data_IF_627130061318
#
_entry.id   IF_627130061318
#
_cell.length_a   1.000
_cell.length_b   1.000
_cell.length_c   1.000
_cell.angle_alpha   90.00
_cell.angle_beta   90.00
_cell.angle_gamma   90.00
#
_symmetry.space_group_name_H-M   'P 1'
#
loop_
_entity.id
_entity.type
_entity.pdbx_description
1 polymer ?
#
# COMPACT_ATOMS: atom_id res chain seq x y z
N UNK A 1 -25.17 11.22 37.00
CA UNK A 1 -24.59 10.31 37.63
C UNK A 1 -25.11 8.62 36.89
N UNK A 2 -26.43 8.57 36.87
CA UNK A 2 -26.90 8.13 35.48
C UNK A 2 -26.45 7.61 34.43
N UNK A 3 -26.04 9.15 33.32
CA UNK A 3 -25.98 9.01 32.41
C UNK A 3 -24.49 9.22 31.84
N UNK A 4 -23.35 9.20 32.58
CA UNK A 4 -22.31 8.98 33.03
C UNK A 4 -22.42 6.88 32.50
N UNK A 5 -22.98 6.79 33.41
CA UNK A 5 -22.96 5.05 33.46
C UNK A 5 -23.30 4.36 32.03
N UNK A 6 -24.57 4.58 31.91
CA UNK A 6 -24.71 4.74 30.17
C UNK A 6 -23.79 4.77 28.51
N UNK A 7 -23.28 6.06 28.67
CA UNK A 7 -21.86 6.39 28.02
C UNK A 7 -21.04 5.05 27.92
N UNK A 8 -20.70 5.29 29.50
CA UNK A 8 -19.82 4.14 29.26
C UNK A 8 -20.00 2.87 29.16
N UNK A 9 -21.19 2.37 29.38
CA UNK A 9 -21.58 0.98 28.61
C UNK A 9 -21.88 1.04 26.78
N UNK A 10 -22.17 2.09 26.88
CA UNK A 10 -21.92 2.55 25.06
C UNK A 10 -20.33 2.47 24.65
N UNK A 11 -19.87 3.18 24.82
CA UNK A 11 -18.32 2.87 25.02
C UNK A 11 -17.62 1.78 24.63
N UNK A 12 -17.96 0.86 25.90
CA UNK A 12 -17.65 -0.25 26.21
C UNK A 12 -18.56 -1.13 25.19
N UNK A 13 -19.21 -1.45 24.86
CA UNK A 13 -20.16 -1.88 23.12
C UNK A 13 -19.71 -1.54 21.94
N UNK A 14 -19.09 -0.38 21.75
CA UNK A 14 -18.29 -0.46 20.91
C UNK A 14 -16.83 -0.27 20.29
N UNK A 15 -16.03 -0.80 21.95
CA UNK A 15 -14.73 -1.40 21.73
C UNK A 15 -15.24 -3.30 21.46
N UNK A 16 -15.46 -3.35 21.84
CA UNK A 16 -15.85 -4.92 21.73
C UNK A 16 -16.35 -5.61 20.32
N UNK A 17 -17.11 -4.32 19.21
CA UNK A 17 -17.69 -4.63 18.64
C UNK A 17 -16.06 -4.00 17.52
N UNK A 18 -15.33 -3.27 17.61
CA UNK A 18 -14.34 -2.98 16.81
C UNK A 18 -13.04 -3.93 17.38
N UNK A 19 -13.26 -4.79 18.33
CA UNK A 19 -12.34 -5.94 18.61
C UNK A 19 -12.75 -6.75 17.54
N UNK A 20 -14.13 -7.44 17.67
CA UNK A 20 -14.46 -8.46 16.79
C UNK A 20 -14.01 -7.96 15.48
N UNK A 21 -14.41 -6.58 14.63
CA UNK A 21 -13.84 -6.40 12.86
C UNK A 21 -12.74 -6.26 13.07
N UNK A 22 -11.43 -6.42 13.93
CA UNK A 22 -10.19 -6.17 13.40
C UNK A 22 -9.79 -7.54 13.68
N UNK A 23 -10.29 -8.33 14.77
CA UNK A 23 -10.23 -9.90 14.57
C UNK A 23 -10.56 -10.73 13.22
N UNK A 24 -11.63 -9.98 12.91
CA UNK A 24 -12.01 -10.62 11.03
C UNK A 24 -11.12 -9.84 9.76
N UNK A 25 -11.17 -8.79 10.02
CA UNK A 25 -9.79 -8.05 9.28
C UNK A 25 -8.61 -8.68 9.25
N UNK A 26 -8.35 -9.51 10.40
CA UNK A 26 -6.54 -10.07 10.43
C UNK A 26 -6.65 -11.35 10.07
N UNK A 27 -8.11 -12.10 9.76
CA UNK A 27 -8.13 -13.20 9.53
C UNK A 27 -8.44 -13.40 7.73
N UNK A 28 -8.56 -12.21 7.40
CA UNK A 28 -9.67 -12.11 5.79
C UNK A 28 -7.73 -11.08 5.11
N UNK A 29 -7.68 -11.92 4.38
CA UNK A 29 -6.38 -11.34 3.29
C UNK A 29 -7.64 -10.29 2.07
N UNK A 30 -8.98 -9.62 2.47
CA UNK A 30 -9.42 -9.53 1.74
C UNK A 30 -9.93 -7.94 2.67
N UNK A 31 -9.17 -7.13 2.77
CA UNK A 31 -9.56 -5.33 3.41
C UNK A 31 -9.94 -5.05 2.41
N UNK A 32 -10.27 -5.40 0.92
CA UNK A 32 -11.38 -4.39 -0.26
C UNK A 32 -12.50 -4.41 0.24
N UNK A 33 -12.93 -5.85 0.42
CA UNK A 33 -14.39 -6.82 0.66
C UNK A 33 -15.35 -5.86 1.73
N UNK A 34 -14.22 -5.93 2.86
CA UNK A 34 -14.73 -4.74 4.12
C UNK A 34 -14.78 -3.36 3.72
N UNK A 35 -14.08 -3.01 3.31
CA UNK A 35 -14.13 -1.26 3.01
C UNK A 35 -15.13 -0.87 2.13
N UNK A 36 -15.55 -2.06 1.08
CA UNK A 36 -16.93 -1.26 0.23
C UNK A 36 -17.87 -2.09 1.14
N UNK A 37 -18.17 -2.78 1.93
CA UNK A 37 -19.00 -3.09 2.85
C UNK A 37 -19.11 -2.26 3.93
N UNK A 38 -18.37 -1.69 4.33
CA UNK A 38 -18.13 -0.37 4.89
C UNK A 38 -18.83 1.19 4.71
N UNK A 39 -18.66 1.51 3.44
CA UNK A 39 -18.97 2.23 2.68
C UNK A 39 -20.31 2.19 2.49
N UNK A 40 -21.20 1.21 1.66
CA UNK A 40 -22.07 0.97 1.53
C UNK A 40 -23.04 0.86 2.86
N UNK A 41 -22.69 0.54 4.16
CA UNK A 41 -23.49 0.81 5.16
C UNK A 41 -23.22 2.41 5.67
N UNK A 42 -22.48 2.81 5.49
CA UNK A 42 -22.26 3.81 5.67
C UNK A 42 -22.97 4.78 4.77
N UNK A 43 -23.35 4.58 3.56
CA UNK A 43 -24.06 5.24 2.72
C UNK A 43 -25.59 5.32 2.95
N UNK A 44 -26.46 4.12 3.48
CA UNK A 44 -27.12 3.74 4.12
C UNK A 44 -27.41 4.43 5.25
N UNK A 45 -26.28 4.88 6.22
CA UNK A 45 -26.75 5.26 7.47
C UNK A 45 -27.10 6.85 6.98
N UNK A 46 -26.73 7.44 6.29
CA UNK A 46 -26.34 8.85 5.75
C UNK A 46 -27.69 8.49 5.13
N UNK A 47 -28.45 8.19 4.35
CA UNK A 47 -29.86 8.33 3.66
C UNK A 47 -30.59 8.00 4.88
N UNK A 48 -30.26 7.34 5.85
CA UNK A 48 -31.60 7.89 6.94
C UNK A 48 -31.61 8.51 8.03
N UNK A 49 -30.59 9.79 7.90
CA UNK A 49 -30.85 10.94 8.09
C UNK A 49 -31.84 11.57 7.79
N UNK A 50 -32.74 12.54 8.93
CA UNK A 50 -33.82 12.95 8.08
C UNK A 50 -33.15 14.31 7.76
N UNK A 51 -33.62 14.77 6.77
CA UNK A 51 -33.01 15.80 5.54
C UNK A 51 -33.17 16.71 6.67
N UNK A 52 -31.73 17.87 6.94
CA UNK A 52 -31.80 18.78 7.88
C UNK A 52 -32.97 20.30 7.83
N UNK A 53 -33.73 19.34 8.73
CA UNK A 53 -34.79 20.66 8.47
C UNK A 53 -34.29 22.26 7.95
N UNK A 54 -33.93 22.69 7.00
CA UNK A 54 -33.71 24.11 6.43
C UNK A 54 -35.45 24.97 7.22
N UNK A 55 -34.58 25.11 8.64
CA UNK A 55 -35.83 26.24 8.81
C UNK A 55 -35.18 27.40 8.14
N UNK A 56 -36.31 27.68 7.57
CA UNK A 56 -36.69 29.50 7.14
C UNK A 56 -35.98 30.48 7.89
N UNK A 57 -34.46 31.13 7.45
CA UNK A 57 -34.82 32.46 8.83
C UNK A 57 -35.75 33.23 9.02
N UNK A 58 -36.42 33.40 10.10
CA UNK A 58 -37.87 34.14 10.24
C UNK A 58 -36.57 35.33 10.93
N UNK A 59 -36.83 36.32 9.76
CA UNK A 59 -36.01 37.44 10.18
C UNK A 59 -36.69 38.53 11.11
N UNK A 60 -36.82 38.35 12.30
CA UNK A 60 -37.49 38.83 13.37
C UNK A 60 -36.23 39.21 14.23
N UNK A 61 -35.44 39.68 14.25
CA UNK A 61 -34.71 40.34 15.18
C UNK A 61 -34.95 40.90 16.95
N UNK A 62 -34.55 41.24 17.78
CA UNK A 62 -33.27 40.95 18.56
C UNK A 62 -33.41 40.84 19.81
N UNK A 63 -31.99 39.92 20.06
CA UNK A 63 -31.22 40.34 21.72
C UNK A 63 -31.63 39.52 23.04
N UNK A 64 -31.07 38.62 23.43
CA UNK A 64 -30.17 38.36 24.30
C UNK A 64 -29.25 37.31 24.46
N UNK A 65 -28.02 37.84 25.06
CA UNK A 65 -27.25 36.69 25.83
C UNK A 65 -26.90 35.48 25.78
N UNK A 66 -25.86 35.28 24.76
CA UNK A 66 -24.57 34.41 25.50
C UNK A 66 -25.05 33.07 26.23
N UNK A 67 -25.31 32.06 25.19
CA UNK A 67 -25.22 30.51 25.60
C UNK A 67 -24.06 29.90 24.30
N UNK A 68 -22.96 29.80 24.46
CA UNK A 68 -22.18 29.23 23.28
C UNK A 68 -22.48 27.84 23.85
N UNK A 69 -23.90 27.01 22.94
CA UNK A 69 -23.76 25.79 23.00
C UNK A 69 -22.70 25.20 21.87
N UNK A 70 -22.42 24.42 22.65
CA UNK A 70 -21.00 23.58 22.18
C UNK A 70 -21.91 22.51 21.17
N UNK A 71 -21.66 22.91 20.18
CA UNK A 71 -21.98 22.10 18.81
C UNK A 71 -21.69 20.37 19.36
N UNK A 72 -22.44 19.88 19.80
CA UNK A 72 -22.39 18.49 20.03
C UNK A 72 -22.06 17.76 18.76
N UNK A 73 -20.84 17.75 18.74
CA UNK A 73 -20.34 16.79 17.09
C UNK A 73 -21.18 15.47 17.06
N UNK A 74 -21.91 15.26 16.27
CA UNK A 74 -23.31 14.33 16.51
C UNK A 74 -21.82 13.15 16.89
N UNK A 75 -22.82 11.90 17.04
CA UNK A 75 -21.99 10.40 17.62
C UNK A 75 -21.13 9.87 15.97
N UNK A 76 -21.97 10.07 14.68
CA UNK A 76 -21.53 9.87 13.74
C UNK A 76 -20.44 10.54 13.16
N UNK A 77 -19.94 12.19 13.52
CA UNK A 77 -18.89 12.52 13.47
C UNK A 77 -17.52 11.96 14.50
N UNK A 78 -17.79 11.23 15.16
CA UNK A 78 -17.08 11.02 16.32
C UNK A 78 -16.79 9.39 15.81
N UNK A 79 -17.63 8.61 15.37
CA UNK A 79 -17.55 7.33 14.98
C UNK A 79 -16.58 7.29 13.45
N UNK A 80 -16.89 8.79 12.98
CA UNK A 80 -16.06 8.59 11.52
C UNK A 80 -14.48 9.16 11.49
N UNK A 81 -14.12 10.14 12.57
CA UNK A 81 -12.77 10.01 12.87
C UNK A 81 -12.32 8.26 13.74
N UNK A 82 -13.26 8.11 14.72
CA UNK A 82 -12.40 7.25 15.14
C UNK A 82 -12.12 6.00 14.29
N UNK A 83 -13.20 5.70 12.88
CA UNK A 83 -12.53 4.37 11.98
C UNK A 83 -11.56 5.36 11.14
N UNK A 84 -11.18 6.41 10.63
CA UNK A 84 -10.30 7.11 10.50
C UNK A 84 -9.11 6.49 10.99
N UNK A 85 -8.87 7.03 12.17
CA UNK A 85 -7.88 6.79 13.32
C UNK A 85 -7.31 5.47 12.82
N UNK A 86 -7.74 4.38 13.34
CA UNK A 86 -8.11 3.26 13.17
C UNK A 86 -7.59 2.52 11.71
N UNK A 87 -8.00 3.20 10.80
CA UNK A 87 -7.50 2.87 9.20
C UNK A 87 -6.24 3.33 9.17
N UNK A 88 -5.44 4.42 9.37
CA UNK A 88 -4.36 4.92 9.23
C UNK A 88 -3.45 4.16 10.26
N UNK A 89 -3.67 3.54 11.49
CA UNK A 89 -3.30 2.72 12.47
C UNK A 89 -2.74 1.36 11.99
N UNK A 90 -4.03 1.05 11.34
CA UNK A 90 -3.77 -0.56 10.71
C UNK A 90 -2.92 -0.92 9.41
N UNK A 91 -2.75 0.73 8.84
CA UNK A 91 -2.03 0.95 7.19
C UNK A 91 -0.56 0.92 7.76
N UNK A 92 -0.50 1.55 9.15
CA UNK A 92 1.08 2.09 9.89
C UNK A 92 1.75 0.17 10.48
N UNK A 93 0.81 -0.52 10.52
CA UNK A 93 1.09 -1.70 11.70
C UNK A 93 1.11 -3.04 10.46
N UNK A 94 0.93 -2.70 9.39
CA UNK A 94 0.72 -4.11 8.35
C UNK A 94 1.96 -3.75 7.52
N UNK A 95 3.06 -2.27 7.48
CA UNK A 95 4.36 -2.71 6.93
C UNK A 95 5.33 -3.02 8.15
N UNK A 96 6.16 -4.45 8.32
CA UNK A 96 7.35 -4.76 8.56
C UNK A 96 7.47 -4.73 9.68
N UNK A 97 7.45 -5.88 10.42
CA UNK A 97 8.22 -6.79 11.24
C UNK A 97 8.91 -8.05 10.97
N UNK A 98 10.11 -7.36 10.38
CA UNK A 98 11.11 -8.46 9.38
C UNK A 98 11.35 -9.43 10.51
N UNK A 99 10.66 -10.82 10.94
CA UNK A 99 11.47 -11.76 11.21
C UNK A 99 12.71 -12.16 10.73
N UNK A 100 13.96 -11.86 11.27
CA UNK A 100 15.34 -12.38 10.93
C UNK A 100 15.17 -13.78 11.05
N UNK A 101 14.92 -14.39 9.39
CA UNK A 101 14.92 -16.03 9.24
C UNK A 101 16.76 -15.97 9.17
N UNK A 102 17.04 -16.65 10.59
CA UNK A 102 18.54 -17.14 10.98
C UNK A 102 18.49 -18.43 9.77
N UNK A 103 19.72 -18.36 9.05
CA UNK A 103 20.08 -18.88 8.06
C UNK A 103 20.60 -20.23 8.65
N UNK A 104 20.11 -21.49 8.42
CA UNK A 104 21.02 -22.41 8.94
C UNK A 104 22.30 -22.99 7.68
N UNK A 105 23.29 -23.31 8.95
CA UNK A 105 24.50 -23.49 7.83
C UNK A 105 24.53 -24.94 7.45
N UNK A 106 24.54 -24.50 5.86
CA UNK A 106 24.70 -26.05 4.99
C UNK A 106 25.89 -26.35 5.30
N UNK A 107 25.85 -28.43 5.24
CA UNK A 107 27.12 -28.75 5.12
C UNK A 107 27.77 -29.31 4.38
N UNK A 108 29.23 -29.67 4.92
CA UNK A 108 30.06 -30.26 3.60
C UNK A 108 29.88 -30.80 2.56
N UNK A 109 30.45 -30.84 1.38
CA UNK A 109 30.93 -31.19 0.18
C UNK A 109 31.56 -32.44 -0.33
N UNK A 110 30.75 -33.35 -0.42
CA UNK A 110 31.33 -34.92 -1.06
C UNK A 110 31.13 -35.15 -2.30
N UNK A 111 32.21 -35.91 -2.73
CA UNK A 111 32.51 -36.00 -4.03
C UNK A 111 32.28 -37.40 -4.63
N UNK A 112 31.81 -36.98 -6.43
CA UNK A 112 31.78 -38.52 -7.13
C UNK A 112 30.52 -39.38 -7.11
N UNK A 113 29.67 -38.90 -8.16
CA UNK A 113 29.32 -40.51 -8.82
C UNK A 113 28.84 -39.74 -10.29
N UNK A 114 29.35 -40.04 -11.10
CA UNK A 114 28.65 -39.89 -12.67
C UNK A 114 28.02 -41.23 -13.04
N UNK A 115 26.61 -41.38 -13.59
CA UNK A 115 26.10 -42.04 -14.12
C UNK A 115 25.77 -41.62 -15.34
N UNK A 116 25.57 -42.09 -16.49
CA UNK A 116 25.43 -41.97 -17.85
C UNK A 116 23.96 -42.91 -18.16
N UNK A 117 22.59 -42.09 -18.52
CA UNK A 117 21.70 -42.61 -19.40
C UNK A 117 20.40 -42.73 -18.01
N UNK A 118 19.57 -41.43 -18.68
CA UNK A 118 17.99 -41.82 -18.17
C UNK A 118 17.17 -40.47 -18.63
N UNK A 119 16.28 -40.45 -19.28
CA UNK A 119 15.50 -39.69 -19.37
C UNK A 119 14.90 -38.83 -18.50
N UNK A 120 15.38 -37.61 -17.88
CA UNK A 120 14.67 -36.42 -17.46
C UNK A 120 14.93 -35.64 -17.77
N UNK A 121 14.31 -34.70 -18.68
CA UNK A 121 13.40 -33.83 -19.11
C UNK A 121 12.25 -33.19 -18.76
N UNK A 122 12.21 -32.94 -17.71
CA UNK A 122 10.50 -31.91 -16.88
C UNK A 122 10.82 -31.75 -15.51
N UNK A 123 11.85 -31.67 -14.65
CA UNK A 123 11.73 -31.30 -13.60
C UNK A 123 12.70 -30.38 -13.53
N UNK A 124 12.80 -29.43 -14.16
CA UNK A 124 13.77 -28.02 -13.80
C UNK A 124 12.97 -27.13 -14.13
N UNK A 125 12.09 -26.72 -14.05
CA UNK A 125 10.89 -25.87 -14.13
C UNK A 125 10.45 -24.89 -12.31
N UNK A 126 10.57 -25.98 -11.58
CA UNK A 126 9.94 -25.98 -9.96
C UNK A 126 10.90 -25.11 -9.04
N UNK A 127 12.34 -24.10 -9.72
CA UNK A 127 13.60 -24.26 -9.14
C UNK A 127 14.18 -22.87 -8.87
N UNK A 128 13.20 -21.86 -9.58
CA UNK A 128 13.32 -20.63 -9.59
C UNK A 128 12.38 -19.29 -9.46
N UNK A 129 11.60 -19.72 -8.82
CA UNK A 129 10.69 -18.42 -7.96
C UNK A 129 11.09 -17.90 -7.28
N UNK A 130 12.15 -16.85 -7.77
CA UNK A 130 12.72 -16.26 -6.71
C UNK A 130 11.59 -15.03 -6.22
N UNK A 131 11.81 -15.11 -4.92
CA UNK A 131 10.38 -14.34 -4.09
C UNK A 131 11.29 -12.97 -3.93
N UNK A 132 10.51 -12.38 -4.13
CA UNK A 132 11.06 -10.45 -3.92
C UNK A 132 9.97 -10.10 -2.48
N UNK A 133 10.11 -10.53 -1.34
CA UNK A 133 10.11 -9.66 -0.18
C UNK A 133 8.28 -10.75 -0.16
N UNK A 134 8.54 -12.07 -0.37
CA UNK A 134 7.18 -12.58 -0.48
C UNK A 134 6.48 -12.46 -1.66
N UNK A 135 6.82 -11.89 -2.80
CA UNK A 135 6.21 -11.68 -4.11
C UNK A 135 7.12 -12.76 -5.39
N UNK A 136 5.95 -13.04 -6.08
CA UNK A 136 6.50 -13.92 -7.45
C UNK A 136 6.91 -13.55 -8.42
N UNK A 137 7.87 -13.62 -9.14
CA UNK A 137 8.46 -13.16 -9.86
C UNK A 137 8.07 -14.00 -11.42
N UNK A 138 7.59 -13.03 -12.03
CA UNK A 138 6.52 -13.89 -13.52
C UNK A 138 8.22 -13.94 -14.49
N UNK A 139 7.71 -14.08 -16.00
CA UNK A 139 8.65 -14.13 -17.01
C UNK A 139 8.06 -12.78 -17.11
N UNK A 140 7.58 -11.54 -17.32
CA UNK A 140 7.51 -10.91 -17.82
C UNK A 140 8.92 -9.78 -17.84
N UNK A 141 8.76 -8.44 -18.22
CA UNK A 141 10.33 -7.61 -18.50
C UNK A 141 10.78 -6.87 -17.17
N UNK A 142 9.55 -6.96 -16.30
CA UNK A 142 10.54 -6.23 -15.08
C UNK A 142 10.81 -7.30 -14.13
N UNK A 143 10.26 -8.81 -14.03
CA UNK A 143 10.73 -9.81 -13.19
C UNK A 143 11.89 -10.08 -13.97
N UNK A 144 12.62 -10.20 -15.31
CA UNK A 144 13.64 -10.85 -15.73
C UNK A 144 14.76 -9.14 -15.71
N UNK A 145 14.39 -8.16 -15.94
CA UNK A 145 15.14 -7.25 -15.08
C UNK A 145 15.26 -7.41 -14.11
N UNK A 146 15.00 -7.76 -12.86
CA UNK A 146 14.85 -7.63 -11.51
C UNK A 146 15.76 -9.12 -11.41
N UNK A 147 15.67 -9.71 -12.19
CA UNK A 147 16.66 -11.25 -11.98
C UNK A 147 17.92 -11.19 -12.18
N UNK A 148 18.15 -10.37 -13.59
CA UNK A 148 18.92 -10.04 -14.00
C UNK A 148 19.58 -8.87 -13.23
N UNK A 149 19.67 -7.44 -12.26
CA UNK A 149 20.21 -7.49 -11.92
C UNK A 149 20.75 -7.32 -10.58
N UNK A 150 21.60 -6.72 -10.29
CA UNK A 150 22.63 -7.33 -8.81
C UNK A 150 23.01 -5.98 -8.18
N UNK A 151 24.12 -6.13 -7.64
CA UNK A 151 24.63 -4.51 -6.75
C UNK A 151 23.13 -3.49 -6.34
N UNK A 152 24.34 -1.70 -6.70
CA UNK A 152 23.01 -0.72 -6.73
C UNK A 152 21.53 -0.99 -7.69
N UNK A 153 21.92 -1.87 -9.07
CA UNK A 153 20.83 -1.80 -9.80
C UNK A 153 19.62 -3.14 -9.21
N UNK A 154 20.06 -3.57 -8.53
CA UNK A 154 19.27 -4.72 -7.81
C UNK A 154 18.52 -3.71 -6.63
N UNK A 155 19.09 -3.05 -5.82
CA UNK A 155 18.39 -2.12 -4.69
C UNK A 155 17.42 -1.27 -5.20
N UNK A 156 17.71 -0.26 -6.54
CA UNK A 156 16.94 0.69 -7.33
C UNK A 156 15.81 -0.31 -7.61
N UNK A 157 15.52 -1.33 -8.16
CA UNK A 157 14.62 -2.22 -8.46
C UNK A 157 13.79 -2.50 -7.37
N UNK A 158 14.43 -2.99 -6.32
CA UNK A 158 13.88 -3.22 -4.99
C UNK A 158 12.84 -2.14 -4.45
N UNK A 159 13.73 -1.08 -4.29
CA UNK A 159 13.19 0.55 -3.72
C UNK A 159 11.99 0.80 -4.84
N UNK A 160 11.79 0.93 -6.17
CA UNK A 160 10.54 0.60 -7.14
C UNK A 160 9.41 -0.22 -6.65
N UNK A 161 9.78 -1.58 -6.20
CA UNK A 161 8.94 -2.26 -6.19
C UNK A 161 8.11 -2.01 -4.47
N UNK A 162 8.86 -2.00 -3.47
CA UNK A 162 8.31 -1.09 -2.43
C UNK A 162 7.65 0.04 -2.08
N UNK A 163 8.12 1.28 -2.98
CA UNK A 163 7.29 2.45 -3.49
C UNK A 163 6.00 1.87 -4.34
N UNK A 164 5.59 0.86 -4.31
CA UNK A 164 4.77 0.87 -5.54
C UNK A 164 4.34 1.21 -6.90
N UNK A 165 5.68 1.85 -7.62
CA UNK A 165 5.67 2.25 -8.52
C UNK A 165 5.70 1.01 -9.76
N UNK A 166 6.74 -0.09 -9.59
CA UNK A 166 6.40 -1.19 -9.71
C UNK A 166 5.64 -2.29 -9.20
N UNK A 167 4.22 -2.31 -9.71
CA UNK A 167 3.32 -2.85 -8.84
C UNK A 167 3.52 -4.78 -8.89
N UNK A 168 2.88 -5.62 -7.65
CA UNK A 168 2.92 -6.82 -8.34
C UNK A 168 2.05 -7.94 -9.18
N UNK A 169 1.63 -6.94 -9.62
CA UNK A 169 0.75 -7.32 -11.29
C UNK A 169 2.01 -7.34 -12.34
N UNK A 170 2.52 -6.19 -12.66
CA UNK A 170 3.96 -5.99 -13.18
C UNK A 170 4.89 -6.57 -12.73
N UNK A 171 5.27 -7.18 -11.84
CA UNK A 171 6.33 -8.51 -11.36
C UNK A 171 5.57 -9.73 -11.65
N UNK A 172 4.91 -10.15 -11.90
CA UNK A 172 4.36 -11.10 -12.09
C UNK A 172 3.92 -11.97 -12.99
N UNK A 173 3.18 -11.05 -14.11
CA UNK A 173 2.62 -10.87 -14.75
C UNK A 173 3.11 -11.19 -16.39
N UNK A 174 3.22 -12.24 -17.13
CA UNK A 174 4.33 -12.63 -18.44
C UNK A 174 4.42 -11.43 -19.38
N UNK A 175 2.99 -11.11 -19.29
CA UNK A 175 2.54 -10.93 -20.63
C UNK A 175 2.71 -9.00 -20.58
N UNK A 176 3.66 -8.63 -19.76
CA UNK A 176 3.29 -7.31 -19.81
C UNK A 176 5.13 -6.86 -20.37
N UNK A 177 4.91 -6.33 -21.84
CA UNK A 177 6.04 -6.22 -22.99
C UNK A 177 6.03 -4.43 -22.00
N UNK A 178 7.43 -4.44 -21.70
CA UNK A 178 7.84 -2.67 -21.38
C UNK A 178 9.03 -2.62 -22.32
N UNK A 179 8.84 -1.06 -22.76
CA UNK A 179 10.14 -0.96 -23.74
C UNK A 179 11.34 -0.95 -22.63
N UNK A 180 12.39 -1.88 -23.29
CA UNK A 180 14.16 -1.70 -22.63
C UNK A 180 14.32 -0.45 -22.11
N UNK A 181 13.88 0.55 -23.27
CA UNK A 181 14.28 1.66 -22.90
C UNK A 181 13.81 2.64 -21.66
N UNK A 182 12.54 1.85 -21.50
CA UNK A 182 11.73 2.51 -20.09
C UNK A 182 12.03 1.88 -18.88
N UNK A 183 12.74 0.46 -18.73
CA UNK A 183 12.81 0.01 -17.66
C UNK A 183 14.45 0.65 -17.12
N UNK A 184 15.52 1.01 -18.28
CA UNK A 184 16.86 1.58 -17.77
C UNK A 184 16.36 2.71 -17.16
N UNK A 185 15.09 3.59 -17.57
CA UNK A 185 14.63 5.06 -17.32
C UNK A 185 14.71 5.29 -16.01
N UNK A 186 13.82 4.00 -15.55
CA UNK A 186 13.06 3.89 -14.15
C UNK A 186 14.10 3.72 -13.39
N UNK A 187 15.03 2.54 -13.97
CA UNK A 187 16.63 2.24 -12.72
C UNK A 187 17.07 2.95 -12.66
N UNK A 188 17.11 4.21 -13.47
CA UNK A 188 17.96 5.40 -13.36
C UNK A 188 17.84 6.12 -12.47
N UNK A 189 16.22 7.05 -12.63
CA UNK A 189 14.99 7.64 -11.33
C UNK A 189 15.52 6.66 -10.20
N UNK A 190 15.20 5.24 -10.04
CA UNK A 190 15.41 4.63 -8.80
C UNK A 190 16.76 4.91 -8.11
N UNK A 191 17.72 4.68 -8.85
CA UNK A 191 19.40 4.86 -8.19
C UNK A 191 19.17 6.55 -7.82
N UNK A 192 18.72 7.51 -8.23
CA UNK A 192 18.83 8.62 -8.03
C UNK A 192 17.61 9.26 -7.07
N UNK A 193 16.48 7.88 -6.64
CA UNK A 193 16.31 7.92 -5.58
C UNK A 193 17.36 7.30 -4.22
N UNK A 194 17.91 6.60 -4.60
CA UNK A 194 18.74 5.67 -2.99
C UNK A 194 20.15 7.16 -2.98
N UNK A 195 20.15 8.08 -3.86
CA UNK A 195 20.95 8.83 -3.67
C UNK A 195 20.42 10.05 -2.77
N UNK A 196 19.41 10.30 -2.97
CA UNK A 196 18.16 11.17 -2.27
C UNK A 196 18.01 10.83 -0.79
N UNK A 197 17.64 9.53 -0.59
CA UNK A 197 17.23 8.84 0.37
C UNK A 197 18.34 7.47 0.45
N UNK A 198 19.07 7.71 1.10
CA UNK A 198 20.49 6.74 1.38
C UNK A 198 19.36 5.78 2.49
N UNK A 199 19.78 4.07 2.25
CA UNK A 199 18.98 2.99 3.38
C UNK A 199 19.41 3.33 4.51
N UNK A 200 20.79 4.23 4.97
CA UNK A 200 20.96 4.88 6.35
C UNK A 200 20.53 5.67 7.06
N UNK A 201 19.51 6.01 6.12
CA UNK A 201 18.00 7.22 6.82
C UNK A 201 17.19 6.37 6.63
N UNK A 202 16.66 5.26 6.46
CA UNK A 202 15.79 4.74 6.45
C UNK A 202 14.55 5.18 5.57
N UNK A 203 13.61 4.20 5.08
CA UNK A 203 12.86 4.02 3.52
C UNK A 203 12.60 5.51 3.84
N UNK A 204 12.19 6.17 2.45
CA UNK A 204 11.91 6.95 1.97
C UNK A 204 10.27 7.42 2.37
N UNK A 205 9.79 8.80 2.69
CA UNK A 205 8.26 8.88 2.77
C UNK A 205 7.70 8.49 1.30
N UNK A 206 6.63 7.33 1.15
CA UNK A 206 6.24 7.21 -0.13
C UNK A 206 5.17 8.36 -0.87
N UNK A 207 5.02 9.26 -0.71
CA UNK A 207 4.51 10.47 -1.55
C UNK A 207 5.36 11.00 -2.10
N UNK A 208 6.17 11.47 -0.84
CA UNK A 208 7.38 12.68 -1.89
C UNK A 208 8.19 11.92 -3.10
N UNK A 209 8.77 10.58 -2.49
CA UNK A 209 9.14 9.42 -3.15
C UNK A 209 8.57 9.53 -5.06
N UNK A 210 7.42 9.33 -4.50
CA UNK A 210 6.48 9.04 -5.59
C UNK A 210 6.51 10.41 -6.69
N UNK A 211 6.35 11.68 -6.25
CA UNK A 211 6.26 12.76 -6.66
C UNK A 211 7.54 12.77 -7.62
N UNK A 212 8.69 12.57 -6.88
CA UNK A 212 9.81 12.57 -7.29
C UNK A 212 10.39 12.30 -8.45
N UNK A 213 9.75 11.01 -8.46
CA UNK A 213 9.79 9.53 -9.73
C UNK A 213 9.17 10.24 -10.68
N UNK A 214 8.06 10.82 -10.59
CA UNK A 214 6.78 11.03 -11.84
C UNK A 214 7.59 12.79 -12.39
N UNK A 215 8.38 13.47 -11.59
CA UNK A 215 8.85 14.85 -11.69
C UNK A 215 9.96 14.21 -12.81
N UNK A 216 10.89 13.22 -12.74
CA UNK A 216 11.83 12.62 -12.77
C UNK A 216 11.48 12.11 -14.37
N UNK A 217 10.85 11.08 -14.47
CA UNK A 217 10.40 10.58 -15.73
C UNK A 217 9.41 11.82 -17.10
N UNK A 218 8.72 12.41 -16.26
CA UNK A 218 8.36 13.67 -17.04
C UNK A 218 9.33 14.80 -18.09
N UNK A 219 10.61 15.00 -17.20
CA UNK A 219 11.71 15.74 -17.80
C UNK A 219 12.39 14.43 -18.61
N UNK A 220 12.39 13.27 -18.57
CA UNK A 220 12.92 12.31 -19.75
C UNK A 220 12.15 12.18 -20.89
N UNK A 221 10.67 11.93 -20.37
CA UNK A 221 9.86 12.41 -22.11
C UNK A 221 9.64 13.89 -22.81
N UNK A 222 9.90 14.87 -21.77
CA UNK A 222 9.78 16.16 -22.23
C UNK A 222 11.00 16.75 -22.87
N UNK A 223 12.39 15.36 -22.82
CA UNK A 223 13.32 16.05 -23.46
C UNK A 223 13.83 15.05 -24.79
N UNK A 224 12.89 13.56 -24.66
CA UNK A 224 12.76 12.61 -25.81
C UNK A 224 11.53 13.33 -27.04
N UNK A 225 10.93 13.88 -26.15
CA UNK A 225 9.75 14.43 -27.50
C UNK A 225 10.02 14.69 -28.73
N UNK A 226 9.97 13.77 -29.57
CA UNK A 226 10.43 14.49 -30.88
C UNK A 226 9.96 15.83 -31.69
N UNK A 227 11.42 16.66 -31.64
CA UNK A 227 11.35 18.04 -32.01
C UNK A 227 10.44 18.06 -33.31
N UNK A 228 9.26 18.59 -33.29
CA UNK A 228 8.36 18.55 -34.60
C UNK A 228 8.65 18.70 -35.49
N UNK A 229 8.91 18.02 -36.98
CA UNK A 229 9.58 18.28 -37.78
C UNK A 229 9.09 19.69 -38.56
N UNK A 230 9.66 20.92 -38.25
CA UNK A 230 9.07 22.19 -38.65
C UNK A 230 8.32 22.22 -39.56
N UNK A 231 7.48 22.61 -39.61
CA UNK A 231 6.76 22.99 -40.68
C UNK A 231 7.02 24.43 -41.48
#
# INVERSE_FOLDING_TARGET
MAELRALQLEVSSLRDRLDTLAAKVTGMGRTHELLETLESEASLQLHRLPPPAFAAPDHSSPKSAGASSAISASPLLRLLHVATDVLVELHDKSVWSPKQQSMPSSPTRSPFHQSPGGIHHVEAELSSTLEVGGRILGQGTWATAYRSASGPRRQALRLLCELGIITDRELSEDLTEVPPDHVEDCIRIGSELLMHWPPAGGPPPKEEARNFFQERLKAIYMLKAPKAPFA
#
